data_IF_225091406001
#
_entry.id   IF_225091406001
#
_cell.length_a   1.000
_cell.length_b   1.000
_cell.length_c   1.000
_cell.angle_alpha   90.00
_cell.angle_beta   90.00
_cell.angle_gamma   90.00
#
_symmetry.space_group_name_H-M   'P 1'
#
loop_
_entity.id
_entity.type
_entity.pdbx_description
1 polymer ?
#
# COMPACT_ATOMS: atom_id res chain seq x y z
N UNK A 1 35.51 42.41 -50.26
CA UNK A 1 34.67 43.11 -49.81
C UNK A 1 33.18 42.48 -49.05
N UNK A 2 33.36 42.53 -47.48
CA UNK A 2 31.98 41.60 -46.75
C UNK A 2 30.43 42.47 -46.93
N UNK A 3 29.51 41.86 -46.55
CA UNK A 3 28.48 42.77 -46.85
C UNK A 3 27.49 42.17 -45.29
N UNK A 4 27.02 43.06 -44.46
CA UNK A 4 26.44 43.04 -43.33
C UNK A 4 25.29 43.32 -43.21
N UNK A 5 25.08 42.45 -41.79
CA UNK A 5 23.85 42.21 -40.90
C UNK A 5 22.36 42.25 -41.81
N UNK A 6 21.42 41.94 -40.52
CA UNK A 6 21.61 42.21 -39.24
C UNK A 6 20.71 40.95 -38.19
N UNK A 7 21.29 41.43 -36.80
CA UNK A 7 20.74 40.93 -35.47
C UNK A 7 19.35 41.29 -35.37
N UNK A 8 18.63 39.93 -34.57
CA UNK A 8 17.22 40.39 -35.03
C UNK A 8 17.48 39.65 -32.95
N UNK A 9 17.19 40.68 -32.41
CA UNK A 9 16.95 40.10 -30.80
C UNK A 9 15.86 39.43 -30.46
N UNK A 10 15.72 38.27 -30.12
CA UNK A 10 14.65 37.32 -29.08
C UNK A 10 14.06 37.67 -27.86
N UNK A 11 13.27 38.46 -27.78
CA UNK A 11 13.02 38.89 -26.33
C UNK A 11 12.28 37.82 -25.16
N UNK A 12 12.05 37.41 -24.03
CA UNK A 12 11.36 36.37 -23.46
C UNK A 12 9.51 36.47 -23.27
N UNK A 13 8.49 35.08 -23.88
CA UNK A 13 7.70 35.31 -23.64
C UNK A 13 6.93 35.05 -22.31
N UNK A 14 6.15 35.87 -21.93
CA UNK A 14 5.60 36.19 -20.27
C UNK A 14 4.78 35.40 -20.69
N UNK A 15 4.35 34.29 -19.34
CA UNK A 15 3.99 33.37 -18.88
C UNK A 15 2.64 33.94 -18.02
N UNK A 16 1.48 34.17 -18.48
CA UNK A 16 0.32 34.69 -17.25
C UNK A 16 -0.28 33.85 -16.71
N UNK A 17 -0.79 34.27 -15.28
CA UNK A 17 -1.17 33.27 -14.54
C UNK A 17 -2.77 33.66 -14.37
N UNK A 18 -3.93 32.21 -13.53
CA UNK A 18 -5.14 32.06 -13.08
C UNK A 18 -6.01 32.06 -14.08
N UNK A 19 -7.26 31.72 -13.29
CA UNK A 19 -7.86 30.83 -12.32
C UNK A 19 -8.56 29.64 -12.00
N UNK A 20 -8.13 28.71 -11.17
CA UNK A 20 -9.18 27.61 -10.45
C UNK A 20 -9.64 28.39 -9.29
N UNK A 21 -10.92 28.08 -9.74
CA UNK A 21 -12.45 27.79 -8.24
C UNK A 21 -13.79 28.47 -9.36
N UNK A 22 -14.63 28.20 -8.47
CA UNK A 22 -15.25 27.84 -7.17
C UNK A 22 -15.76 26.02 -6.45
N UNK A 23 -15.28 26.41 -5.54
CA UNK A 23 -16.20 25.49 -4.42
C UNK A 23 -17.52 25.08 -4.20
N UNK A 24 -17.59 23.66 -4.17
CA UNK A 24 -18.26 23.72 -2.51
C UNK A 24 -17.96 22.24 -1.61
N UNK A 25 -17.98 21.86 -0.44
CA UNK A 25 -18.17 22.29 0.96
C UNK A 25 -17.70 22.97 2.14
N UNK A 26 -17.71 23.64 2.53
CA UNK A 26 -16.85 23.53 3.33
C UNK A 26 -17.32 22.91 5.14
N UNK A 27 -17.17 22.28 5.92
CA UNK A 27 -17.17 22.74 7.86
C UNK A 27 -16.50 22.98 8.65
N UNK A 28 -16.19 24.42 8.65
CA UNK A 28 -15.68 25.19 9.94
C UNK A 28 -15.20 24.64 10.81
N UNK A 29 -14.10 25.38 11.16
CA UNK A 29 -13.23 25.49 12.17
C UNK A 29 -14.36 26.03 13.48
N UNK A 30 -14.58 26.15 14.76
CA UNK A 30 -13.51 26.12 15.53
C UNK A 30 -13.40 25.62 17.28
N UNK A 31 -13.13 25.65 18.22
CA UNK A 31 -11.86 24.80 18.67
C UNK A 31 -11.63 24.31 19.88
N UNK A 32 -10.96 23.40 20.29
CA UNK A 32 -10.91 22.76 21.53
C UNK A 32 -9.71 22.08 21.96
N UNK A 33 -8.43 22.72 22.26
CA UNK A 33 -7.97 22.41 23.57
C UNK A 33 -7.71 20.69 23.47
N UNK A 34 -6.99 20.50 22.61
CA UNK A 34 -5.81 18.79 23.62
C UNK A 34 -4.63 19.19 23.60
N UNK A 35 -3.78 18.76 24.20
CA UNK A 35 -2.32 19.11 24.67
C UNK A 35 -1.43 19.14 23.14
N UNK A 36 -1.04 20.14 22.94
CA UNK A 36 0.46 20.38 22.34
C UNK A 36 1.40 19.51 23.01
N UNK A 37 1.71 18.75 22.79
CA UNK A 37 2.79 17.96 23.08
C UNK A 37 4.25 18.87 22.76
N UNK A 38 4.26 19.39 23.76
CA UNK A 38 5.59 20.69 24.11
C UNK A 38 6.95 20.09 24.05
N UNK A 39 7.26 19.82 22.65
CA UNK A 39 8.58 19.72 22.71
C UNK A 39 9.10 21.14 22.45
N UNK A 40 9.38 21.81 23.85
CA UNK A 40 9.87 22.71 24.49
C UNK A 40 11.53 22.29 24.47
N UNK A 41 12.72 22.30 24.03
CA UNK A 41 13.61 22.55 23.83
C UNK A 41 14.50 23.00 22.56
N UNK A 42 14.87 24.23 22.84
CA UNK A 42 15.74 25.24 22.11
C UNK A 42 17.19 24.64 22.93
N UNK A 43 17.92 24.21 21.57
CA UNK A 43 19.04 23.91 21.79
C UNK A 43 19.71 22.98 21.18
N UNK A 44 20.24 22.93 19.53
CA UNK A 44 21.37 22.44 18.32
C UNK A 44 22.05 21.36 19.44
N UNK A 45 21.37 20.04 20.13
CA UNK A 45 22.33 19.03 20.71
C UNK A 45 21.87 18.21 19.24
N UNK A 46 21.98 17.88 18.48
CA UNK A 46 21.38 16.43 17.30
C UNK A 46 22.51 15.78 18.23
N UNK A 47 22.33 14.92 18.88
CA UNK A 47 22.93 13.72 18.85
C UNK A 47 22.62 12.73 17.97
N UNK A 48 24.00 12.17 17.20
CA UNK A 48 23.80 11.65 15.53
C UNK A 48 23.07 10.36 16.16
N UNK A 49 22.56 9.83 15.07
CA UNK A 49 21.83 8.49 15.50
C UNK A 49 22.55 7.23 15.36
N UNK A 50 22.94 6.48 16.38
CA UNK A 50 23.89 5.33 16.45
C UNK A 50 23.85 5.02 14.71
N UNK A 51 25.33 4.90 14.26
CA UNK A 51 26.16 4.66 13.17
C UNK A 51 25.25 3.46 12.83
N UNK A 52 25.04 3.01 11.60
CA UNK A 52 24.60 1.67 10.94
C UNK A 52 25.61 0.77 11.29
N UNK A 53 24.91 -0.21 12.07
CA UNK A 53 26.28 -0.87 12.60
C UNK A 53 26.54 -1.79 11.55
N UNK A 54 27.74 -1.75 10.99
CA UNK A 54 27.71 -2.38 9.77
C UNK A 54 27.69 -3.84 9.54
N UNK A 55 27.54 -4.67 10.89
CA UNK A 55 27.32 -5.85 10.95
C UNK A 55 26.15 -6.81 11.50
N UNK A 56 24.93 -5.48 11.95
CA UNK A 56 23.89 -6.18 12.32
C UNK A 56 23.44 -7.24 11.65
N UNK A 57 23.40 -8.40 11.37
CA UNK A 57 22.29 -9.29 10.72
C UNK A 57 21.07 -9.19 11.19
N UNK A 58 20.14 -8.26 10.28
CA UNK A 58 18.67 -8.14 10.80
C UNK A 58 18.19 -9.59 10.96
N UNK A 59 17.40 -9.99 12.06
CA UNK A 59 16.70 -11.07 12.18
C UNK A 59 15.35 -11.24 11.02
N UNK A 60 16.01 -12.10 10.26
CA UNK A 60 14.63 -12.28 8.80
C UNK A 60 14.58 -14.07 9.35
N UNK A 61 14.10 -14.75 9.50
CA UNK A 61 13.06 -16.25 9.35
C UNK A 61 13.39 -16.70 8.25
N UNK A 62 13.85 -15.85 7.29
CA UNK A 62 14.35 -16.83 5.75
C UNK A 62 15.65 -17.01 5.84
N UNK A 63 16.37 -18.07 5.92
CA UNK A 63 17.68 -18.47 5.46
C UNK A 63 17.68 -18.69 3.85
N UNK A 64 18.78 -17.36 3.23
CA UNK A 64 18.83 -17.31 2.37
C UNK A 64 19.38 -18.38 1.25
N UNK A 65 20.29 -18.90 2.17
CA UNK A 65 21.52 -20.27 1.69
C UNK A 65 20.78 -21.48 1.58
N UNK A 66 19.78 -21.87 2.32
CA UNK A 66 18.70 -22.76 2.11
C UNK A 66 17.29 -22.22 0.57
N UNK A 67 17.46 -21.09 0.54
CA UNK A 67 15.97 -20.84 -0.74
C UNK A 67 16.64 -20.67 -1.84
N UNK A 68 18.04 -20.52 -1.97
CA UNK A 68 18.77 -20.23 -3.15
C UNK A 68 18.49 -21.99 -4.24
N UNK A 69 18.81 -23.57 -3.18
CA UNK A 69 18.54 -24.50 -3.92
C UNK A 69 17.20 -24.89 -4.45
N UNK A 70 15.75 -23.78 -3.26
CA UNK A 70 14.59 -24.13 -3.75
C UNK A 70 14.03 -23.59 -5.10
N UNK A 71 14.77 -22.09 -5.61
CA UNK A 71 14.78 -21.48 -6.51
C UNK A 71 14.90 -21.78 -8.09
N UNK A 72 15.55 -23.28 -8.08
CA UNK A 72 16.19 -23.88 -9.13
C UNK A 72 14.75 -24.38 -10.08
N UNK A 73 14.92 -23.70 -11.39
CA UNK A 73 14.00 -23.99 -12.23
C UNK A 73 13.08 -23.08 -12.77
N UNK A 74 13.17 -22.15 -11.42
CA UNK A 74 12.64 -20.64 -11.70
C UNK A 74 13.02 -19.28 -13.05
N UNK A 75 12.34 -18.62 -13.03
CA UNK A 75 13.05 -17.35 -14.24
C UNK A 75 14.29 -16.96 -13.26
N UNK A 76 15.56 -16.62 -13.99
CA UNK A 76 16.56 -16.33 -12.97
C UNK A 76 16.29 -14.86 -12.62
N UNK A 77 15.72 -13.85 -13.77
CA UNK A 77 15.56 -12.49 -13.28
C UNK A 77 14.82 -12.56 -11.93
N UNK A 78 13.72 -13.09 -11.62
CA UNK A 78 13.14 -13.32 -10.64
C UNK A 78 13.93 -13.59 -8.89
N UNK A 79 14.11 -14.88 -9.41
CA UNK A 79 15.48 -15.57 -8.52
C UNK A 79 16.58 -14.28 -7.65
N UNK A 80 16.97 -13.94 -8.80
CA UNK A 80 18.37 -12.73 -8.76
C UNK A 80 17.25 -12.06 -7.96
N UNK A 81 16.12 -11.07 -8.25
CA UNK A 81 15.53 -10.49 -7.59
C UNK A 81 15.18 -10.63 -5.94
N UNK A 82 14.73 -11.69 -5.89
CA UNK A 82 14.59 -12.38 -4.59
C UNK A 82 15.72 -12.30 -3.67
N UNK A 83 16.75 -13.36 -4.17
CA UNK A 83 18.14 -13.29 -3.55
C UNK A 83 18.74 -11.98 -3.13
N UNK A 84 18.66 -11.09 -3.66
CA UNK A 84 19.14 -9.84 -3.83
C UNK A 84 18.61 -8.72 -2.71
N UNK A 85 16.91 -9.15 -3.14
CA UNK A 85 15.94 -8.45 -2.14
C UNK A 85 16.41 -8.80 -0.62
N UNK A 86 16.30 -10.53 -0.27
CA UNK A 86 16.28 -11.21 0.65
C UNK A 86 17.79 -10.43 2.04
N UNK A 87 18.92 -10.38 0.81
CA UNK A 87 20.48 -10.18 1.29
C UNK A 87 20.45 -8.98 1.60
N UNK A 88 19.81 -7.80 0.41
CA UNK A 88 20.12 -6.61 0.57
C UNK A 88 19.08 -5.44 1.34
N UNK A 89 17.79 -6.01 0.91
CA UNK A 89 16.82 -5.11 1.03
C UNK A 89 15.90 -5.00 -0.43
N UNK A 90 14.73 -4.69 0.10
CA UNK A 90 13.63 -4.87 -1.49
C UNK A 90 13.48 -3.30 -1.64
N UNK A 91 13.70 -2.68 -3.27
CA UNK A 91 13.60 -1.27 -3.52
C UNK A 91 11.52 -1.56 -3.32
N UNK A 92 11.40 -0.06 -2.93
CA UNK A 92 10.04 0.42 -3.04
C UNK A 92 9.53 0.78 -4.10
N UNK A 93 10.50 1.27 -5.48
CA UNK A 93 9.95 2.31 -6.30
C UNK A 93 9.69 3.25 -5.86
N UNK A 94 10.04 3.89 -4.86
CA UNK A 94 9.29 5.57 -4.72
C UNK A 94 10.27 6.45 -5.03
N UNK A 95 9.22 6.92 -6.25
CA UNK A 95 9.91 8.69 -7.05
C UNK A 95 9.76 9.64 -6.82
N UNK A 96 8.59 9.92 -5.77
CA UNK A 96 8.66 11.06 -5.20
C UNK A 96 9.61 11.78 -4.24
N UNK A 97 8.94 13.26 -4.04
CA UNK A 97 9.71 13.87 -2.75
C UNK A 97 9.09 13.37 -1.34
N UNK A 98 10.03 12.91 -0.62
CA UNK A 98 9.56 12.18 0.67
C UNK A 98 8.62 13.81 1.84
N UNK A 99 8.11 14.01 1.93
CA UNK A 99 7.23 14.65 2.97
C UNK A 99 6.82 14.23 4.48
N UNK A 100 7.27 15.02 5.05
CA UNK A 100 6.81 14.81 6.81
C UNK A 100 5.33 14.71 6.91
N UNK A 101 5.21 12.96 7.67
CA UNK A 101 3.66 13.16 7.84
C UNK A 101 3.56 12.34 9.29
N UNK A 102 2.06 13.00 10.30
CA UNK A 102 2.25 12.59 11.32
C UNK A 102 0.99 12.78 11.96
N UNK A 103 0.30 11.01 11.81
CA UNK A 103 -1.06 11.03 12.02
C UNK A 103 -1.15 10.29 13.42
N UNK A 104 -2.30 10.47 14.26
CA UNK A 104 -3.00 10.00 15.02
C UNK A 104 -3.44 8.27 14.95
N UNK A 105 -2.57 7.88 16.33
CA UNK A 105 -3.46 6.46 16.11
C UNK A 105 -5.08 6.04 16.29
N UNK A 106 -5.32 5.08 15.40
CA UNK A 106 -6.47 4.84 15.22
C UNK A 106 -6.84 4.07 16.68
N UNK A 107 -8.50 4.72 16.69
CA UNK A 107 -9.46 4.20 17.86
C UNK A 107 -8.73 3.09 19.03
N UNK A 108 -8.93 2.19 17.95
CA UNK A 108 -7.97 0.42 18.80
C UNK A 108 -7.33 0.70 19.19
N UNK A 109 -6.08 1.17 18.67
CA UNK A 109 -5.03 1.18 19.48
C UNK A 109 -4.56 2.36 20.95
N UNK A 110 -5.62 3.39 20.72
CA UNK A 110 -5.62 4.11 21.84
C UNK A 110 -6.83 3.84 22.82
N UNK A 111 -7.68 2.73 22.70
CA UNK A 111 -8.64 2.11 24.05
C UNK A 111 -7.26 1.11 24.23
N UNK A 112 -6.44 0.31 23.85
CA UNK A 112 -5.86 -1.14 24.07
C UNK A 112 -4.15 -0.68 24.13
N UNK A 113 -3.96 0.37 24.93
CA UNK A 113 -2.29 0.75 25.06
C UNK A 113 -1.58 -0.51 25.23
N UNK A 114 -2.11 -1.26 26.43
CA UNK A 114 -1.37 -2.52 27.10
C UNK A 114 -0.82 -3.25 26.01
N UNK A 115 -2.13 -3.92 25.18
CA UNK A 115 -1.79 -4.49 24.09
C UNK A 115 -0.73 -3.67 22.90
N UNK A 116 -0.64 -2.79 22.60
CA UNK A 116 0.53 -1.99 21.62
C UNK A 116 1.63 -2.03 22.32
N UNK A 117 1.62 -1.62 23.76
CA UNK A 117 3.14 -1.87 24.29
C UNK A 117 3.71 -3.14 24.10
N UNK A 118 2.64 -4.21 24.76
CA UNK A 118 3.44 -5.65 24.91
C UNK A 118 3.53 -6.43 23.51
N UNK A 119 3.28 -5.58 22.36
CA UNK A 119 3.66 -5.99 20.65
C UNK A 119 4.77 -5.00 20.86
N UNK A 120 5.00 -3.48 20.96
CA UNK A 120 6.22 -3.25 20.61
C UNK A 120 7.45 -3.76 20.83
N UNK A 121 7.17 -4.23 23.08
CA UNK A 121 8.28 -4.86 23.50
C UNK A 121 9.03 -6.48 22.79
N UNK A 122 7.75 -6.82 22.10
CA UNK A 122 8.09 -8.07 21.61
C UNK A 122 9.20 -7.89 20.43
N UNK A 123 8.90 -7.14 19.67
CA UNK A 123 9.55 -6.59 18.49
C UNK A 123 10.93 -5.79 18.41
N UNK A 124 10.80 -4.83 19.62
CA UNK A 124 12.01 -4.33 20.42
C UNK A 124 13.06 -5.24 20.74
N UNK A 125 12.38 -6.44 21.81
CA UNK A 125 13.32 -7.72 22.32
C UNK A 125 14.21 -8.31 20.96
N UNK A 126 13.07 -8.42 19.64
CA UNK A 126 13.32 -9.03 18.92
C UNK A 126 14.58 -8.67 18.05
N UNK A 127 14.78 -7.01 18.51
CA UNK A 127 15.84 -6.42 17.34
C UNK A 127 15.07 -5.92 16.17
N UNK A 128 13.76 -5.64 16.01
CA UNK A 128 13.24 -5.66 14.63
C UNK A 128 13.31 -4.30 14.43
N UNK A 129 12.87 -3.59 15.54
CA UNK A 129 12.31 -1.97 15.82
C UNK A 129 13.68 -1.16 16.09
N UNK A 130 14.10 0.16 15.88
CA UNK A 130 14.32 1.01 16.12
C UNK A 130 13.73 1.78 16.89
N UNK A 131 14.81 2.78 17.98
CA UNK A 131 14.12 3.84 19.14
C UNK A 131 13.88 2.79 20.51
N UNK A 132 12.99 3.38 21.02
CA UNK A 132 12.38 4.61 21.40
C UNK A 132 13.35 6.01 20.67
N UNK A 133 12.87 6.84 20.12
CA UNK A 133 13.60 8.13 20.00
C UNK A 133 13.22 9.39 20.76
N UNK A 134 13.23 10.84 20.98
CA UNK A 134 12.73 11.15 21.60
C UNK A 134 12.51 12.19 20.72
N UNK A 135 12.90 11.96 19.53
CA UNK A 135 12.78 13.61 18.40
C UNK A 135 12.75 12.61 17.21
N UNK A 136 12.23 13.17 15.82
CA UNK A 136 12.45 12.42 14.70
C UNK A 136 13.66 12.18 14.23
N UNK A 137 14.58 10.86 13.85
CA UNK A 137 15.83 10.74 13.63
C UNK A 137 16.09 11.37 12.87
N UNK A 138 15.20 12.00 11.89
CA UNK A 138 14.89 12.22 10.12
C UNK A 138 14.32 13.42 10.23
N UNK A 139 14.89 14.88 8.90
CA UNK A 139 14.55 15.88 8.66
C UNK A 139 12.97 15.56 8.37
N UNK A 140 13.03 14.62 7.33
CA UNK A 140 11.90 13.84 6.47
C UNK A 140 11.30 12.76 7.27
N UNK A 141 10.19 12.69 8.22
CA UNK A 141 9.70 11.79 9.46
C UNK A 141 8.21 11.44 8.65
N UNK A 142 8.04 10.11 8.50
CA UNK A 142 7.16 9.69 8.29
C UNK A 142 6.46 8.65 9.57
N UNK A 143 5.18 9.32 10.10
CA UNK A 143 5.08 8.58 11.52
C UNK A 143 3.47 7.68 11.31
N UNK A 144 3.25 6.72 10.71
CA UNK A 144 1.81 6.20 10.59
C UNK A 144 0.76 5.89 11.35
N UNK A 145 -0.47 5.67 11.14
CA UNK A 145 -0.94 5.48 12.15
C UNK A 145 -0.82 4.20 13.29
N UNK A 146 -0.89 3.50 14.42
CA UNK A 146 -1.13 2.14 14.60
C UNK A 146 -2.78 2.02 15.13
N UNK A 147 -3.11 0.43 14.44
CA UNK A 147 -4.08 -0.04 14.84
C UNK A 147 -4.06 -1.34 15.85
N UNK A 148 -5.04 -2.07 16.46
CA UNK A 148 -5.11 -3.49 16.51
C UNK A 148 -5.99 -3.73 16.83
N UNK A 149 -5.98 -5.19 16.03
CA UNK A 149 -7.15 -5.83 15.80
C UNK A 149 -6.86 -7.05 16.48
N UNK A 150 -7.78 -7.87 17.24
CA UNK A 150 -8.07 -8.89 18.02
C UNK A 150 -7.76 -9.93 16.97
N UNK A 151 -6.83 -11.02 16.87
CA UNK A 151 -6.09 -11.89 16.21
C UNK A 151 -7.31 -13.35 17.19
N UNK A 152 -7.58 -13.84 16.33
CA UNK A 152 -8.70 -15.12 17.07
C UNK A 152 -7.83 -16.12 16.99
N UNK A 153 -7.44 -17.02 18.30
CA UNK A 153 -6.31 -17.70 18.60
C UNK A 153 -7.31 -19.37 19.18
N UNK A 154 -6.98 -20.09 18.10
CA UNK A 154 -7.48 -21.39 18.92
C UNK A 154 -6.47 -22.20 19.51
N UNK A 155 -6.36 -22.25 20.96
CA UNK A 155 -5.58 -21.93 22.09
C UNK A 155 -5.00 -23.57 21.57
N UNK A 156 -5.65 -25.13 21.69
CA UNK A 156 -5.55 -25.94 21.55
C UNK A 156 -4.05 -26.53 20.63
N UNK A 157 -3.69 -26.14 19.69
CA UNK A 157 -2.57 -26.10 19.17
C UNK A 157 -1.31 -25.83 18.88
N UNK A 158 -1.72 -24.80 19.43
CA UNK A 158 -0.35 -23.66 19.71
C UNK A 158 0.44 -22.95 18.21
N UNK A 159 -0.89 -23.05 17.54
CA UNK A 159 -0.28 -22.42 15.80
C UNK A 159 -2.03 -21.98 15.53
N UNK A 160 -1.89 -20.45 15.27
CA UNK A 160 -2.98 -19.63 14.75
C UNK A 160 -3.63 -20.14 13.72
N UNK A 161 -4.27 -21.26 13.90
CA UNK A 161 -5.00 -21.33 12.87
C UNK A 161 -6.26 -20.80 12.76
N UNK A 162 -6.84 -20.14 11.60
CA UNK A 162 -7.92 -19.88 11.68
C UNK A 162 -8.84 -20.80 10.96
N UNK A 163 -9.92 -21.33 12.06
CA UNK A 163 -11.03 -22.66 11.09
C UNK A 163 -11.54 -21.83 9.70
N UNK A 164 -11.94 -21.05 9.92
CA UNK A 164 -11.80 -19.99 8.47
C UNK A 164 -10.96 -20.47 7.21
N UNK A 165 -9.97 -20.46 7.40
CA UNK A 165 -9.08 -20.85 6.85
C UNK A 165 -8.28 -22.33 6.89
N UNK A 166 -8.74 -23.62 7.30
CA UNK A 166 -8.50 -24.34 8.05
C UNK A 166 -9.30 -25.40 7.29
N UNK A 167 -9.21 -26.09 6.48
CA UNK A 167 -10.06 -26.94 5.19
C UNK A 167 -9.69 -27.84 5.13
N UNK A 168 -10.77 -28.85 5.84
CA UNK A 168 -10.60 -30.41 5.91
C UNK A 168 -9.44 -30.91 4.19
N UNK A 169 -9.19 -32.18 4.59
CA UNK A 169 -9.07 -33.05 3.18
C UNK A 169 -9.93 -32.79 2.36
N UNK A 170 -10.08 -31.69 1.50
CA UNK A 170 -11.12 -31.48 0.54
C UNK A 170 -10.67 -30.95 -1.04
N UNK A 171 -11.35 -31.62 -2.00
CA UNK A 171 -10.57 -31.49 -3.20
C UNK A 171 -11.18 -30.08 -4.06
N UNK A 172 -11.96 -29.20 -3.28
CA UNK A 172 -12.17 -27.56 -3.43
C UNK A 172 -11.41 -27.12 -2.41
N UNK A 173 -11.00 -26.00 -2.47
CA UNK A 173 -10.30 -25.38 -2.12
C UNK A 173 -10.33 -23.56 -2.02
N UNK A 174 -11.49 -23.15 -1.02
CA UNK A 174 -11.82 -21.61 -1.15
C UNK A 174 -10.37 -21.04 -0.97
N UNK A 175 -9.53 -20.11 -1.76
CA UNK A 175 -8.32 -19.44 -1.33
C UNK A 175 -8.34 -18.13 -1.88
N UNK A 176 -8.01 -16.94 -1.21
CA UNK A 176 -7.63 -15.40 -2.07
C UNK A 176 -9.49 -15.01 -2.86
N UNK A 177 -10.32 -15.90 -2.52
CA UNK A 177 -11.92 -15.47 -3.20
C UNK A 177 -11.42 -16.08 -4.43
N UNK A 178 -11.10 -17.38 -4.47
CA UNK A 178 -11.46 -18.25 -5.81
C UNK A 178 -11.20 -19.68 -5.21
N UNK A 179 -12.07 -20.56 -5.90
CA UNK A 179 -12.27 -21.73 -5.42
C UNK A 179 -10.72 -22.67 -6.63
N UNK A 180 -9.70 -23.43 -5.50
CA UNK A 180 -8.87 -24.23 -6.69
C UNK A 180 -9.40 -26.05 -6.61
N UNK A 181 -9.60 -26.41 -7.58
CA UNK A 181 -10.08 -27.81 -7.93
C UNK A 181 -9.09 -28.65 -8.02
N UNK A 182 -8.82 -29.15 -7.15
CA UNK A 182 -7.71 -30.61 -7.30
C UNK A 182 -8.13 -31.61 -8.34
N UNK A 183 -9.54 -32.42 -8.61
CA UNK A 183 -9.81 -33.15 -9.28
C UNK A 183 -9.80 -33.00 -10.96
N UNK A 184 -10.19 -31.43 -10.87
CA UNK A 184 -10.50 -31.30 -12.14
C UNK A 184 -9.00 -30.15 -12.63
N UNK A 185 -8.43 -29.60 -11.81
CA UNK A 185 -6.80 -28.97 -12.03
C UNK A 185 -7.19 -28.00 -12.24
N UNK A 186 -8.72 -27.23 -11.28
CA UNK A 186 -8.92 -25.67 -12.90
C UNK A 186 -9.28 -24.41 -11.38
N UNK A 187 -8.91 -23.88 -11.58
CA UNK A 187 -8.90 -22.32 -10.63
C UNK A 187 -10.92 -21.60 -10.97
N UNK A 188 -11.58 -21.71 -10.64
CA UNK A 188 -12.92 -21.09 -10.86
C UNK A 188 -13.41 -19.88 -9.65
N UNK A 189 -14.00 -19.03 -10.47
CA UNK A 189 -14.81 -18.29 -9.43
C UNK A 189 -16.07 -18.68 -8.72
N UNK A 190 -15.73 -18.44 -7.10
CA UNK A 190 -17.16 -18.99 -6.75
C UNK A 190 -18.50 -18.67 -7.37
N UNK A 191 -19.21 -19.53 -7.22
CA UNK A 191 -21.04 -19.39 -7.73
C UNK A 191 -21.52 -18.54 -7.36
N UNK A 192 -21.69 -18.17 -6.04
CA UNK A 192 -22.62 -17.15 -5.46
C UNK A 192 -21.66 -15.78 -5.85
N UNK A 193 -20.18 -15.36 -6.45
CA UNK A 193 -19.59 -14.55 -7.32
C UNK A 193 -20.23 -14.31 -8.48
N UNK A 194 -19.93 -15.25 -8.94
CA UNK A 194 -20.58 -15.15 -10.48
C UNK A 194 -21.90 -14.83 -10.25
N UNK A 195 -23.15 -15.33 -9.22
CA UNK A 195 -24.18 -14.75 -9.67
C UNK A 195 -24.45 -13.19 -9.23
N UNK A 196 -23.71 -13.10 -8.76
CA UNK A 196 -23.62 -11.53 -8.08
C UNK A 196 -23.34 -11.04 -9.03
N UNK A 197 -21.98 -11.25 -9.47
CA UNK A 197 -21.57 -10.54 -10.95
C UNK A 197 -22.99 -10.70 -12.40
N UNK A 198 -23.66 -11.73 -12.10
CA UNK A 198 -24.78 -11.39 -13.15
C UNK A 198 -25.80 -10.52 -13.00
N UNK A 199 -25.71 -10.58 -11.47
CA UNK A 199 -26.95 -9.69 -11.24
C UNK A 199 -26.77 -8.31 -11.73
N UNK A 200 -25.59 -8.12 -10.99
CA UNK A 200 -25.33 -6.38 -11.27
C UNK A 200 -24.85 -6.26 -12.43
N UNK A 201 -23.98 -7.11 -13.63
CA UNK A 201 -24.45 -6.23 -15.11
C UNK A 201 -25.89 -6.86 -15.78
N UNK A 202 -26.70 -7.68 -14.90
CA UNK A 202 -28.01 -7.44 -15.85
C UNK A 202 -28.75 -5.92 -15.04
N UNK A 203 -29.01 -5.83 -13.76
CA UNK A 203 -29.15 -4.93 -14.11
C UNK A 203 -28.31 -2.97 -14.20
N UNK A 204 -27.33 -3.29 -14.53
CA UNK A 204 -26.76 -1.88 -15.56
C UNK A 204 -27.42 -2.03 -16.83
N UNK A 205 -27.21 -3.31 -17.29
CA UNK A 205 -27.68 -3.34 -19.05
C UNK A 205 -29.24 -2.80 -18.88
N UNK A 206 -30.27 -3.15 -18.17
CA UNK A 206 -31.58 -2.63 -18.30
C UNK A 206 -31.00 -1.22 -17.80
N UNK A 207 -30.57 -0.22 -17.11
CA UNK A 207 -30.29 0.89 -16.78
C UNK A 207 -30.13 1.54 -18.15
N UNK A 208 -28.98 1.39 -18.93
CA UNK A 208 -28.19 1.76 -20.57
C UNK A 208 -28.54 1.25 -21.44
N UNK A 209 -29.02 -0.05 -21.84
CA UNK A 209 -29.19 -0.68 -23.21
C UNK A 209 -30.72 -0.28 -23.31
N UNK A 210 -31.44 0.25 -24.49
CA UNK A 210 -33.11 0.49 -24.70
C UNK A 210 -33.52 -0.54 -24.66
N UNK A 211 -34.73 -0.45 -24.13
CA UNK A 211 -35.68 -2.09 -24.38
C UNK A 211 -35.78 -1.75 -25.51
N UNK A 212 -35.99 -1.17 -26.70
CA UNK A 212 -35.81 -1.17 -28.20
C UNK A 212 -34.54 -1.85 -29.09
N UNK A 213 -33.70 -1.82 -28.62
CA UNK A 213 -32.44 -1.83 -28.77
C UNK A 213 -31.39 -3.16 -28.03
N UNK A 214 -31.24 -4.54 -28.79
CA UNK A 214 -30.41 -5.35 -28.32
C UNK A 214 -29.37 -5.11 -27.99
N UNK A 215 -28.73 -5.75 -26.83
CA UNK A 215 -27.00 -5.15 -26.36
C UNK A 215 -26.33 -4.76 -27.48
N UNK A 216 -26.19 -6.23 -28.37
CA UNK A 216 -24.95 -5.87 -29.31
C UNK A 216 -25.27 -4.55 -30.10
N UNK A 217 -26.19 -4.23 -30.71
CA UNK A 217 -26.29 -3.68 -31.64
C UNK A 217 -26.41 -2.07 -30.70
N UNK A 218 -26.71 -1.89 -29.50
CA UNK A 218 -26.26 -0.52 -28.64
C UNK A 218 -25.04 -0.56 -28.10
N UNK A 219 -24.33 -2.29 -27.85
CA UNK A 219 -22.65 -1.53 -27.93
C UNK A 219 -21.65 -1.12 -28.82
N UNK A 220 -22.29 -1.80 -30.32
CA UNK A 220 -21.91 -1.36 -31.54
C UNK A 220 -22.20 0.19 -32.10
N UNK A 221 -23.39 0.76 -31.39
CA UNK A 221 -23.75 2.29 -31.41
C UNK A 221 -22.47 3.16 -30.55
N UNK A 222 -22.35 2.43 -29.26
CA UNK A 222 -21.71 3.25 -28.28
C UNK A 222 -19.67 3.03 -28.89
N UNK A 223 -19.33 1.86 -29.43
CA UNK A 223 -18.26 2.16 -29.93
C UNK A 223 -18.34 3.23 -31.17
N UNK A 224 -18.63 3.14 -32.28
CA UNK A 224 -19.17 3.90 -33.09
C UNK A 224 -19.04 5.54 -33.03
N UNK A 225 -19.81 5.77 -31.58
CA UNK A 225 -19.94 6.89 -31.11
C UNK A 225 -18.69 7.29 -30.43
N UNK A 226 -17.91 6.71 -29.97
CA UNK A 226 -16.52 6.80 -29.02
C UNK A 226 -15.35 7.21 -30.49
N UNK A 227 -15.13 6.41 -31.51
CA UNK A 227 -14.34 6.85 -32.39
C UNK A 227 -14.80 7.58 -33.48
N UNK A 228 -15.74 8.28 -33.04
CA UNK A 228 -16.11 9.47 -34.19
C UNK A 228 -15.40 10.97 -33.56
N UNK A 229 -15.21 10.77 -32.41
CA UNK A 229 -14.20 12.01 -31.62
C UNK A 229 -12.55 12.19 -31.83
#
# INVERSE_FOLDING_TARGET
>A
MPATRPSTRVQPVETRELPMGPSRVCLNLIPSMYPLMRISGAGDTRTPLPRPRPNLVLPTPVRIDNLQPLLCGYDPGLTSILYTGFKFGFSLHFEETRTSFFANNLISAQQNPEIVSAKLSKELAAGRLAGPFDFPPFPKFRVSPLGVVPKKVLEFFGVPMAPEKTVGPENILSFAGIELDSLRMEARLPLDKTEECKILVSAFLRLVVPATLGYADWFRSVIKRRNAF
#
